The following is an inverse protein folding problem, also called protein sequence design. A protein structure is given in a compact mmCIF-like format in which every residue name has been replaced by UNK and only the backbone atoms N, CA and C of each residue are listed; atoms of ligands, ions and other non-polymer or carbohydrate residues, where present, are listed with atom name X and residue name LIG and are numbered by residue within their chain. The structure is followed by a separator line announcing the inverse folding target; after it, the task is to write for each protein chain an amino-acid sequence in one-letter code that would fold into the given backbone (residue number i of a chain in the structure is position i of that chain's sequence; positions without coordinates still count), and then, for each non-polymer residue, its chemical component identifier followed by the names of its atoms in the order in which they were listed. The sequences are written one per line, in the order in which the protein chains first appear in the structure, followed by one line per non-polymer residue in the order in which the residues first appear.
data_IF_669652777554
#
_entry.id   IF_669652777554
#
_cell.length_a   1.000
_cell.length_b   1.000
_cell.length_c   1.000
_cell.angle_alpha   90.00
_cell.angle_beta   90.00
_cell.angle_gamma   90.00
#
_symmetry.space_group_name_H-M   'P 1'
#
loop_
_entity.id
_entity.type
_entity.pdbx_description
1 polymer ?
#
# COMPACT_ATOMS: atom_id res chain seq x y z
N UNK A 1 9.26 24.22 -13.44
CA UNK A 1 8.28 23.74 -12.30
C UNK A 1 9.19 22.36 -11.68
N UNK A 2 9.17 22.61 -10.21
CA UNK A 2 10.00 21.93 -8.99
C UNK A 2 9.21 20.54 -9.08
N UNK A 3 10.86 19.36 -9.47
CA UNK A 3 9.76 17.86 -8.98
C UNK A 3 9.62 17.61 -7.86
N UNK A 4 8.22 17.16 -7.78
CA UNK A 4 7.27 17.09 -6.77
C UNK A 4 7.77 15.75 -5.65
N UNK A 5 9.15 14.91 -6.52
CA UNK A 5 9.87 13.71 -5.39
C UNK A 5 11.20 13.83 -5.58
N UNK A 6 11.60 13.50 -4.50
CA UNK A 6 13.28 13.47 -5.13
C UNK A 6 13.77 11.69 -5.51
N UNK A 7 14.73 11.78 -5.74
CA UNK A 7 15.47 10.45 -5.84
C UNK A 7 15.94 9.48 -4.71
N UNK A 8 15.33 8.67 -4.41
CA UNK A 8 15.46 8.11 -3.33
C UNK A 8 14.70 8.13 -2.12
N UNK A 9 13.79 9.30 -2.32
CA UNK A 9 13.23 9.70 -1.45
C UNK A 9 11.92 8.72 -1.20
N UNK A 10 11.41 8.11 -0.07
CA UNK A 10 10.71 7.15 0.61
C UNK A 10 9.37 7.72 0.23
N UNK A 11 8.79 7.27 -0.38
CA UNK A 11 7.15 8.18 -0.75
C UNK A 11 6.25 6.62 -0.17
N UNK A 12 4.98 7.14 0.77
CA UNK A 12 4.29 6.52 1.86
C UNK A 12 4.58 6.52 3.20
N UNK A 13 4.56 4.94 3.37
CA UNK A 13 4.81 4.84 5.11
C UNK A 13 3.76 4.66 5.97
N UNK A 14 2.34 4.67 5.51
CA UNK A 14 1.41 4.67 6.26
C UNK A 14 0.80 3.29 6.16
N UNK A 15 0.27 2.69 7.25
CA UNK A 15 -0.27 1.35 7.19
C UNK A 15 -2.06 1.37 7.48
N UNK A 16 -2.82 0.74 6.71
CA UNK A 16 -4.29 0.97 6.77
C UNK A 16 -4.68 -0.67 7.78
N UNK A 17 -5.69 -0.53 7.98
CA UNK A 17 -6.21 -1.52 8.93
C UNK A 17 -7.50 -1.97 8.02
N UNK A 18 -7.83 -2.73 7.35
CA UNK A 18 -9.31 -3.45 6.31
C UNK A 18 -9.93 -4.26 6.91
N UNK A 19 -11.10 -4.29 7.35
CA UNK A 19 -12.32 -5.39 6.84
C UNK A 19 -12.55 -6.29 5.89
N UNK A 20 -12.15 -7.75 5.84
CA UNK A 20 -12.40 -8.22 4.99
C UNK A 20 -13.77 -9.11 4.56
N UNK A 21 -14.29 -9.26 4.22
CA UNK A 21 -15.62 -9.63 3.72
C UNK A 21 -15.79 -11.19 3.70
N UNK A 22 -16.79 -11.63 4.89
CA UNK A 22 -16.54 -12.98 5.31
C UNK A 22 -17.14 -14.11 3.91
N UNK A 23 -17.58 -13.90 2.98
CA UNK A 23 -17.77 -14.61 1.58
C UNK A 23 -17.09 -14.37 0.83
N UNK A 24 -16.34 -13.35 0.51
CA UNK A 24 -15.16 -13.28 -0.82
C UNK A 24 -13.94 -13.19 -0.40
N UNK A 25 -13.38 -13.15 0.97
CA UNK A 25 -12.38 -12.53 1.57
C UNK A 25 -11.93 -11.24 0.66
N UNK A 26 -13.00 -10.65 0.27
CA UNK A 26 -12.09 -9.24 -0.58
C UNK A 26 -12.16 -8.16 0.90
N UNK A 27 -11.13 -7.19 1.07
CA UNK A 27 -11.91 -5.99 1.31
C UNK A 27 -12.82 -4.77 0.77
N UNK A 28 -13.46 -4.42 1.62
CA UNK A 28 -14.87 -4.07 1.07
C UNK A 28 -15.00 -2.63 0.77
N UNK A 29 -15.26 -2.47 -0.44
CA UNK A 29 -15.21 -0.57 -1.55
C UNK A 29 -15.64 0.26 -0.02
N UNK A 30 -16.85 -0.15 0.15
CA UNK A 30 -17.61 0.93 1.59
C UNK A 30 -17.25 0.66 2.78
N UNK A 31 -16.19 -0.03 3.37
CA UNK A 31 -15.48 0.52 4.31
C UNK A 31 -14.21 1.20 4.86
N UNK A 32 -14.46 2.57 5.77
CA UNK A 32 -13.30 3.12 5.92
C UNK A 32 -12.37 2.63 6.55
N UNK A 33 -11.28 2.30 6.46
CA UNK A 33 -9.89 2.07 6.82
C UNK A 33 -9.52 2.98 8.32
N UNK A 34 -8.93 2.34 9.10
CA UNK A 34 -8.17 2.98 10.23
C UNK A 34 -7.00 3.25 9.53
N UNK A 35 -6.46 3.99 9.40
CA UNK A 35 -4.41 4.84 9.26
C UNK A 35 -4.07 5.26 10.49
N UNK A 36 -2.66 4.74 10.34
CA UNK A 36 -1.68 4.41 11.42
C UNK A 36 -0.40 4.80 10.42
N UNK A 37 0.22 5.92 11.24
CA UNK A 37 1.95 6.30 11.19
C UNK A 37 2.74 4.68 10.92
N UNK A 38 2.60 4.10 11.70
CA UNK A 38 3.29 2.99 12.20
C UNK A 38 2.68 1.02 12.11
N UNK A 39 3.62 0.30 11.67
CA UNK A 39 3.47 -1.01 11.27
C UNK A 39 2.67 -1.69 13.06
N UNK A 40 3.11 -1.37 13.63
CA UNK A 40 2.87 -2.02 15.09
C UNK A 40 1.84 -1.37 15.91
N UNK A 41 1.30 -0.28 15.38
CA UNK A 41 0.19 0.79 15.78
C UNK A 41 -1.03 -0.02 15.06
N UNK A 42 -0.74 -0.47 13.59
CA UNK A 42 -1.74 -0.73 12.65
C UNK A 42 -2.25 -2.28 13.18
N UNK A 43 -0.91 -3.15 13.47
CA UNK A 43 -1.34 -4.42 13.66
C UNK A 43 -1.90 -4.53 15.25
N UNK A 44 -1.78 -3.65 16.26
CA UNK A 44 -2.45 -3.12 17.97
C UNK A 44 -4.09 -3.25 17.36
N UNK A 45 -4.44 -2.55 16.32
CA UNK A 45 -5.62 -2.07 16.14
C UNK A 45 -6.03 -3.52 15.15
N UNK A 46 -5.14 -3.67 14.54
CA UNK A 46 -6.25 -4.87 13.73
C UNK A 46 -6.49 -6.18 15.09
N UNK A 47 -5.72 -6.61 15.83
CA UNK A 47 -6.05 -7.08 17.17
C UNK A 47 -7.02 -6.81 17.95
N UNK A 48 -6.71 -5.70 18.32
CA UNK A 48 -8.09 -4.42 18.78
C UNK A 48 -9.83 -4.97 17.94
N UNK A 49 -9.62 -4.64 17.14
CA UNK A 49 -11.02 -4.70 16.09
C UNK A 49 -11.32 -6.14 16.22
N UNK A 50 -10.37 -6.68 15.79
CA UNK A 50 -10.85 -8.80 15.70
C UNK A 50 -11.33 -9.36 17.79
N UNK A 51 -10.94 -7.99 18.30
CA UNK A 51 -11.23 -8.81 19.67
C UNK A 51 -12.99 -8.43 19.82
N UNK A 52 -13.22 -7.05 19.45
CA UNK A 52 -14.20 -6.37 19.28
C UNK A 52 -15.62 -6.86 18.64
N UNK A 53 -15.25 -7.50 17.56
CA UNK A 53 -16.22 -7.98 16.78
C UNK A 53 -15.76 -9.80 16.17
N UNK A 54 -15.99 -10.24 17.06
CA UNK A 54 -15.65 -11.87 16.87
C UNK A 54 -16.40 -12.48 15.53
N UNK A 55 -15.74 -12.94 14.65
CA UNK A 55 -15.57 -13.45 13.54
C UNK A 55 -15.76 -12.74 12.65
N UNK A 56 -15.23 -11.93 12.42
CA UNK A 56 -14.62 -10.32 11.68
C UNK A 56 -13.30 -10.53 11.44
N UNK A 57 -12.65 -10.87 9.67
CA UNK A 57 -11.59 -10.70 9.40
C UNK A 57 -11.01 -9.38 9.53
N UNK A 58 -9.67 -8.77 9.89
CA UNK A 58 -9.14 -8.15 9.48
C UNK A 58 -7.95 -7.93 8.79
N UNK A 59 -7.06 -7.37 7.68
CA UNK A 59 -5.94 -6.97 7.80
C UNK A 59 -5.31 -5.51 7.30
N UNK A 60 -4.22 -5.90 7.91
CA UNK A 60 -2.65 -4.35 7.85
C UNK A 60 -2.25 -4.93 6.40
N UNK A 61 -2.52 -2.96 5.44
CA UNK A 61 -1.87 -2.95 4.43
C UNK A 61 -0.98 -1.52 4.41
N UNK A 62 0.24 -1.77 3.89
CA UNK A 62 1.04 -0.71 3.96
C UNK A 62 1.91 -0.93 2.40
N UNK A 63 2.46 0.30 1.99
CA UNK A 63 2.69 0.20 0.79
C UNK A 63 4.05 1.10 0.61
N UNK A 64 5.05 0.86 0.77
CA UNK A 64 6.28 1.96 0.66
C UNK A 64 7.42 1.70 -0.38
N UNK A 65 7.97 3.13 -1.17
CA UNK A 65 8.43 2.48 -2.66
C UNK A 65 9.55 3.67 -2.24
N UNK A 66 10.49 3.57 -2.88
CA UNK A 66 11.52 4.82 -3.32
C UNK A 66 11.35 5.29 -4.85
N UNK A 67 10.62 6.67 -4.44
CA UNK A 67 10.89 7.66 -5.69
C UNK A 67 11.87 7.13 -6.85
N UNK A 68 11.83 7.00 -8.59
CA UNK A 68 12.50 6.54 -8.78
C UNK A 68 12.24 8.50 -9.95
N UNK A 69 13.29 8.47 -11.10
CA UNK A 69 13.23 9.80 -11.68
C UNK A 69 12.78 9.57 -12.90
N UNK A 70 11.40 10.62 -12.97
CA UNK A 70 10.21 10.34 -14.47
C UNK A 70 10.75 9.56 -15.78
N UNK A 71 12.07 9.38 -15.57
CA UNK A 71 12.50 9.37 -17.36
C UNK A 71 13.48 7.99 -17.07
N UNK A 72 13.66 7.07 -16.05
CA UNK A 72 14.06 6.18 -15.84
C UNK A 72 13.65 4.68 -16.65
N UNK A 73 14.00 4.04 -17.27
CA UNK A 73 13.56 3.29 -18.44
C UNK A 73 12.98 2.08 -17.30
N UNK A 74 11.73 1.74 -17.55
CA UNK A 74 11.37 0.24 -16.89
C UNK A 74 12.25 -0.90 -17.57
N UNK A 75 13.06 -1.86 -16.55
CA UNK A 75 13.46 -2.68 -16.59
C UNK A 75 12.60 -3.61 -17.53
N UNK A 76 12.85 -3.59 -19.01
CA UNK A 76 12.16 -4.54 -19.55
C UNK A 76 11.74 -3.93 -21.50
N UNK A 77 12.20 -2.18 -21.49
CA UNK A 77 12.03 -1.61 -22.90
C UNK A 77 13.42 -1.58 -23.36
N UNK A 78 13.86 -2.36 -23.55
CA UNK A 78 14.89 -2.85 -24.62
C UNK A 78 14.43 -2.53 -25.64
N UNK A 79 15.06 -1.00 -25.86
CA UNK A 79 14.86 -0.28 -27.42
C UNK A 79 14.91 -1.39 -28.24
N UNK A 80 14.58 -1.97 -29.10
CA UNK A 80 14.54 -2.70 -30.45
C UNK A 80 15.18 -1.91 -31.24
N UNK A 81 16.26 -2.44 -31.91
CA UNK A 81 17.23 -1.47 -32.81
C UNK A 81 16.57 -1.44 -33.92
N UNK A 82 16.13 -0.52 -34.28
CA UNK A 82 15.28 -0.01 -35.78
C UNK A 82 15.78 -1.16 -36.41
N UNK A 83 15.01 -1.94 -37.66
CA UNK A 83 15.28 -2.61 -38.81
C UNK A 83 15.62 -1.58 -40.02
N UNK A 84 17.16 -1.56 -39.94
CA UNK A 84 17.60 -0.94 -41.56
C UNK A 84 17.25 -1.19 -42.83
#
# INVERSE_FOLDING_TARGET
MKERTQKGERIGGGFFVFRRGKKSNRVHPGAFPFEHCTMMAAINECQRLARANPGETYIVVGQCYDARHANEPTDGEANEPGAA
#
